data_IF_280845311787
#
_entry.id   IF_280845311787
#
_cell.length_a   1.000
_cell.length_b   1.000
_cell.length_c   1.000
_cell.angle_alpha   90.00
_cell.angle_beta   90.00
_cell.angle_gamma   90.00
#
_symmetry.space_group_name_H-M   'P 1'
#
loop_
_entity.id
_entity.type
_entity.pdbx_description
1 polymer ?
#
# COMPACT_ATOMS: atom_id res chain seq x y z
N UNK A 1 62.35 27.24 -4.41
CA UNK A 1 61.35 26.89 -5.12
C UNK A 1 60.90 25.46 -4.51
N UNK A 2 59.69 25.10 -4.31
CA UNK A 2 59.37 24.50 -2.98
C UNK A 2 58.18 23.69 -3.94
N UNK A 3 58.48 22.30 -4.68
CA UNK A 3 57.56 21.31 -4.98
C UNK A 3 56.39 21.05 -3.86
N UNK A 4 55.27 21.30 -3.88
CA UNK A 4 54.12 20.71 -2.76
C UNK A 4 53.63 18.98 -3.90
N UNK A 5 54.06 18.26 -3.16
CA UNK A 5 53.88 17.01 -3.79
C UNK A 5 52.45 16.86 -3.70
N UNK A 6 51.54 15.86 -5.04
CA UNK A 6 50.45 15.28 -5.72
C UNK A 6 49.79 14.60 -5.10
N UNK A 7 50.38 13.43 -4.19
CA UNK A 7 49.41 12.38 -3.63
C UNK A 7 48.41 12.13 -2.86
N UNK A 8 48.34 14.00 -2.15
CA UNK A 8 47.18 13.81 -1.76
C UNK A 8 45.76 14.04 -1.75
N UNK A 9 45.63 14.49 -3.09
CA UNK A 9 44.65 14.89 -3.74
C UNK A 9 43.72 13.84 -4.63
N UNK A 10 44.77 12.86 -5.49
CA UNK A 10 44.68 11.23 -5.65
C UNK A 10 43.76 10.63 -4.47
N UNK A 11 44.32 10.47 -2.93
CA UNK A 11 44.33 9.70 -2.05
C UNK A 11 42.87 10.28 -1.72
N UNK A 12 42.36 11.35 -2.20
CA UNK A 12 41.11 12.02 -1.32
C UNK A 12 40.00 11.51 -2.69
N UNK A 13 40.12 11.47 -3.68
CA UNK A 13 39.27 11.49 -5.10
C UNK A 13 38.97 9.99 -5.13
N UNK A 14 39.79 8.99 -4.59
CA UNK A 14 39.72 7.71 -4.42
C UNK A 14 38.79 6.98 -3.11
N UNK A 15 38.86 8.06 -2.09
CA UNK A 15 38.22 7.61 -0.91
C UNK A 15 36.77 8.12 -1.53
N UNK A 16 36.45 9.12 -1.90
CA UNK A 16 35.38 9.86 -2.30
C UNK A 16 34.37 8.90 -3.68
N UNK A 17 35.50 8.20 -4.77
CA UNK A 17 34.70 7.20 -5.26
C UNK A 17 34.21 6.51 -4.45
N UNK A 18 34.77 5.49 -3.77
CA UNK A 18 34.85 4.61 -3.18
C UNK A 18 33.29 4.68 -2.09
N UNK A 19 33.00 6.02 -1.36
CA UNK A 19 32.29 6.10 -0.45
C UNK A 19 30.61 6.45 -1.51
N UNK A 20 30.97 6.81 -2.65
CA UNK A 20 29.70 6.86 -3.49
C UNK A 20 29.52 5.94 -4.53
N UNK A 21 29.93 4.69 -4.09
CA UNK A 21 29.67 2.97 -4.57
C UNK A 21 28.13 2.78 -3.52
N UNK A 22 27.16 3.71 -3.25
CA UNK A 22 26.19 3.54 -3.15
C UNK A 22 25.84 1.68 -3.64
N UNK A 23 25.50 0.79 -2.79
CA UNK A 23 24.99 -0.11 -3.53
C UNK A 23 23.73 0.29 -3.64
N UNK A 24 23.52 -0.15 -5.13
CA UNK A 24 22.27 0.06 -5.99
C UNK A 24 21.24 -1.35 -5.73
N UNK A 25 20.49 -0.51 -5.08
CA UNK A 25 19.15 -1.94 -4.55
C UNK A 25 19.27 -2.74 -6.09
N UNK A 26 18.91 -4.21 -5.29
CA UNK A 26 18.61 -5.36 -6.04
C UNK A 26 17.19 -4.93 -6.80
N UNK A 27 16.78 -5.38 -8.23
CA UNK A 27 15.57 -5.10 -8.60
C UNK A 27 14.34 -5.53 -8.14
N UNK A 28 14.48 -6.34 -7.31
CA UNK A 28 13.39 -7.26 -6.31
C UNK A 28 13.13 -6.47 -5.47
N UNK A 29 14.20 -5.61 -4.73
CA UNK A 29 13.95 -4.61 -3.51
C UNK A 29 13.46 -3.55 -4.28
N UNK A 30 13.92 -2.88 -5.34
CA UNK A 30 13.13 -2.15 -6.04
C UNK A 30 11.75 -1.99 -6.51
N UNK A 31 11.42 -3.17 -7.06
CA UNK A 31 9.91 -3.51 -7.37
C UNK A 31 9.01 -3.71 -6.07
N UNK A 32 9.38 -4.41 -5.03
CA UNK A 32 8.78 -4.31 -3.66
C UNK A 32 8.49 -2.63 -3.32
N UNK A 33 9.64 -1.59 -3.38
CA UNK A 33 9.46 -0.75 -2.59
C UNK A 33 8.20 0.15 -4.01
N UNK A 34 8.03 0.03 -5.04
CA UNK A 34 7.63 0.59 -6.18
C UNK A 34 6.26 0.08 -5.74
N UNK A 35 5.88 -1.21 -5.07
CA UNK A 35 3.91 -1.99 -4.88
C UNK A 35 4.02 -0.98 -3.20
N UNK A 36 4.91 -1.48 -2.65
CA UNK A 36 4.44 -0.60 -1.10
C UNK A 36 4.31 1.01 -1.34
N UNK A 37 5.06 2.03 -2.57
CA UNK A 37 4.19 2.92 -2.53
C UNK A 37 3.13 3.49 -3.15
N UNK A 38 3.09 2.61 -3.83
CA UNK A 38 1.68 2.40 -4.95
C UNK A 38 0.32 2.59 -4.09
N UNK A 39 0.18 1.20 -2.88
CA UNK A 39 -0.43 1.18 -2.15
C UNK A 39 -0.86 2.35 -0.81
N UNK A 40 0.46 2.59 -0.46
CA UNK A 40 0.84 3.46 1.10
C UNK A 40 0.44 5.11 0.61
N UNK A 41 1.28 5.55 -0.50
CA UNK A 41 1.05 6.84 -0.96
C UNK A 41 -0.18 7.36 -1.17
N UNK A 42 -1.31 7.01 -1.53
CA UNK A 42 -2.71 7.10 -2.28
C UNK A 42 -3.95 7.04 -1.09
N UNK A 43 -3.36 6.18 -0.27
CA UNK A 43 -3.78 5.94 1.01
C UNK A 43 -3.72 6.76 2.07
N UNK A 44 -2.05 7.37 2.15
CA UNK A 44 -1.63 8.34 3.45
C UNK A 44 -2.16 10.00 2.91
N UNK A 45 -2.23 10.05 1.46
CA UNK A 45 -2.73 11.02 0.69
C UNK A 45 -4.46 11.40 1.47
N UNK A 46 -5.41 10.35 0.98
CA UNK A 46 -6.76 10.41 1.09
C UNK A 46 -6.92 11.03 2.48
N UNK A 47 -5.91 10.12 3.70
CA UNK A 47 -5.83 10.63 4.95
C UNK A 47 -5.45 12.06 5.21
N UNK A 48 -4.73 12.64 4.56
CA UNK A 48 -4.54 13.78 4.91
C UNK A 48 -5.14 14.65 4.74
N UNK A 49 -5.89 14.42 3.33
CA UNK A 49 -7.53 15.34 3.27
C UNK A 49 -8.56 15.34 4.14
N UNK A 50 -8.65 14.98 5.46
CA UNK A 50 -9.71 14.42 6.41
C UNK A 50 -9.07 14.86 7.37
N UNK A 51 -7.57 15.36 8.17
CA UNK A 51 -6.41 14.99 8.42
C UNK A 51 -6.44 14.04 9.62
N UNK A 52 -6.28 12.68 9.01
CA UNK A 52 -5.94 11.62 9.94
C UNK A 52 -4.54 11.40 9.81
N UNK A 53 -3.98 11.08 10.48
CA UNK A 53 -2.45 10.69 10.63
C UNK A 53 -2.29 9.43 9.64
N UNK A 54 -1.26 9.35 8.87
CA UNK A 54 -0.75 8.51 8.09
C UNK A 54 -0.43 7.52 8.25
N UNK A 55 -0.80 6.11 7.66
CA UNK A 55 -0.17 5.06 8.09
C UNK A 55 1.13 4.87 8.12
N UNK A 56 1.32 3.38 8.83
CA UNK A 56 2.83 2.87 8.60
C UNK A 56 3.20 1.77 7.58
N UNK A 57 3.90 1.57 7.05
CA UNK A 57 4.19 0.37 6.21
C UNK A 57 4.16 -0.85 7.10
N UNK A 58 4.08 -1.65 7.20
CA UNK A 58 4.05 -3.30 8.27
C UNK A 58 4.25 -4.38 7.77
N UNK A 59 5.12 -5.49 7.56
CA UNK A 59 5.66 -6.19 6.93
C UNK A 59 5.18 -7.69 7.15
N UNK A 60 4.45 -7.72 8.58
CA UNK A 60 4.17 -8.85 9.01
C UNK A 60 2.34 -9.26 8.08
N UNK A 61 1.62 -7.61 8.00
CA UNK A 61 0.64 -7.03 7.61
C UNK A 61 0.38 -7.57 5.94
N UNK A 62 1.71 -7.44 5.26
CA UNK A 62 1.90 -7.68 4.08
C UNK A 62 2.12 -9.07 3.80
N UNK A 63 2.94 -9.98 4.96
CA UNK A 63 3.33 -10.99 4.10
C UNK A 63 1.54 -12.33 4.80
N UNK A 64 1.07 -11.96 5.47
CA UNK A 64 -0.59 -11.79 5.78
C UNK A 64 -1.18 -11.61 4.40
N UNK A 65 -1.95 -10.74 3.92
CA UNK A 65 -2.39 -10.38 2.78
C UNK A 65 -1.36 -11.25 1.41
N UNK A 66 -0.25 -11.58 1.86
CA UNK A 66 0.05 -12.13 -0.04
C UNK A 66 0.05 -13.90 0.49
N UNK A 67 -0.29 -14.22 1.43
CA UNK A 67 -0.28 -15.35 2.08
C UNK A 67 -1.55 -15.86 1.67
N UNK A 68 -2.73 -14.57 1.89
CA UNK A 68 -3.87 -14.80 2.10
C UNK A 68 -4.39 -15.16 0.34
N UNK A 69 -3.73 -13.66 -0.12
CA UNK A 69 -3.90 -14.34 -1.60
C UNK A 69 -3.94 -15.22 -2.86
N UNK A 70 -2.17 -15.79 -2.27
CA UNK A 70 -1.64 -16.91 -2.55
C UNK A 70 -3.18 -17.86 -2.47
N UNK A 71 -3.55 -18.19 -1.34
CA UNK A 71 -4.16 -19.33 -0.99
C UNK A 71 -6.12 -19.01 -2.36
N UNK A 72 -6.38 -18.05 -2.74
CA UNK A 72 -7.35 -17.69 -3.39
C UNK A 72 -6.95 -17.15 -4.73
N UNK A 73 -5.38 -17.79 -5.64
CA UNK A 73 -4.99 -17.49 -6.51
C UNK A 73 -5.56 -18.36 -7.41
N UNK A 74 -6.57 -19.64 -7.64
CA UNK A 74 -6.88 -20.72 -8.32
C UNK A 74 -8.35 -20.05 -9.13
N UNK A 75 -9.18 -19.48 -8.54
CA UNK A 75 -10.56 -18.75 -8.16
C UNK A 75 -10.05 -17.71 -8.11
N UNK A 76 -9.96 -16.46 -7.80
CA UNK A 76 -9.79 -15.20 -7.79
C UNK A 76 -11.17 -14.25 -7.56
N UNK A 77 -12.47 -15.19 -8.21
CA UNK A 77 -13.76 -15.05 -8.72
C UNK A 77 -14.61 -14.06 -7.53
N UNK A 78 -14.04 -14.26 -6.47
CA UNK A 78 -14.75 -13.80 -5.60
C UNK A 78 -13.95 -13.21 -4.57
N UNK A 79 -14.03 -11.80 -4.08
CA UNK A 79 -13.96 -10.67 -3.24
C UNK A 79 -14.39 -11.48 -1.86
N UNK A 80 -13.64 -12.26 -1.50
CA UNK A 80 -14.20 -13.29 -0.11
C UNK A 80 -12.89 -12.52 1.23
N UNK A 81 -13.68 -12.09 2.02
CA UNK A 81 -12.61 -11.47 3.29
C UNK A 81 -11.72 -12.95 3.88
N UNK A 82 -10.68 -12.46 4.49
CA UNK A 82 -10.31 -14.07 5.33
C UNK A 82 -10.27 -13.94 6.33
N UNK A 83 -11.25 -13.08 7.19
CA UNK A 83 -12.43 -13.43 8.21
C UNK A 83 -11.03 -13.50 9.31
N UNK A 84 -9.94 -12.55 9.17
CA UNK A 84 -8.56 -12.41 10.07
C UNK A 84 -9.28 -11.63 10.85
N UNK A 85 -8.09 -11.05 11.61
CA UNK A 85 -8.29 -10.33 12.88
C UNK A 85 -8.18 -8.91 12.39
N UNK A 86 -7.65 -8.98 10.78
CA UNK A 86 -7.27 -7.43 10.60
C UNK A 86 -8.45 -6.40 9.91
N UNK A 87 -8.82 -5.94 10.20
CA UNK A 87 -9.23 -4.73 8.65
C UNK A 87 -8.84 -5.33 7.29
N UNK A 88 -9.69 -5.17 5.97
CA UNK A 88 -9.07 -5.93 5.09
C UNK A 88 -9.85 -4.84 3.99
N UNK A 89 -9.43 -4.44 2.57
CA UNK A 89 -9.93 -4.13 1.83
C UNK A 89 -9.41 -4.97 0.24
N UNK A 90 -10.45 -5.20 -0.51
CA UNK A 90 -9.63 -6.65 -1.44
C UNK A 90 -10.31 -5.59 -2.36
N UNK A 91 -9.72 -6.06 -3.46
CA UNK A 91 -9.48 -5.48 -4.99
C UNK A 91 -9.64 -6.32 -5.88
N UNK A 92 -10.80 -6.37 -6.77
CA UNK A 92 -10.41 -7.91 -8.34
C UNK A 92 -10.45 -6.91 -9.78
N UNK A 93 -9.18 -6.75 -10.34
CA UNK A 93 -9.06 -6.25 -11.48
C UNK A 93 -9.12 -7.44 -12.81
N UNK A 94 -10.08 -7.69 -13.98
CA UNK A 94 -10.55 -8.51 -14.99
C UNK A 94 -8.75 -8.56 -15.79
N UNK A 95 -8.61 -9.52 -16.41
CA UNK A 95 -7.91 -10.10 -17.45
C UNK A 95 -7.55 -9.06 -18.33
N UNK A 96 -6.15 -9.02 -18.77
CA UNK A 96 -6.29 -8.33 -19.97
C UNK A 96 -5.75 -6.88 -19.55
N UNK A 97 -6.15 -6.13 -18.78
CA UNK A 97 -5.46 -4.75 -18.37
C UNK A 97 -3.98 -5.56 -16.87
N UNK A 98 -2.81 -4.78 -16.96
CA UNK A 98 -1.74 -4.10 -16.17
C UNK A 98 -2.50 -3.45 -14.64
N UNK A 99 -3.16 -3.83 -13.87
CA UNK A 99 -3.77 -3.53 -12.49
C UNK A 99 -2.45 -2.95 -12.03
N UNK A 100 -2.76 -2.04 -11.21
CA UNK A 100 -1.12 -1.29 -10.37
C UNK A 100 -2.21 -1.30 -9.00
N UNK A 101 -1.30 -1.07 -7.72
CA UNK A 101 -1.61 -0.77 -6.62
C UNK A 101 -2.20 0.59 -6.31
N UNK A 102 -2.14 1.19 -7.08
CA UNK A 102 -2.58 2.68 -7.53
C UNK A 102 -4.02 2.87 -7.98
N UNK A 103 -4.25 1.64 -8.45
CA UNK A 103 -6.00 1.61 -9.35
C UNK A 103 -6.94 0.98 -8.24
N UNK A 104 -6.42 -0.14 -7.55
CA UNK A 104 -7.14 -0.56 -6.46
C UNK A 104 -7.62 0.58 -5.38
N UNK A 105 -6.49 1.85 -4.64
CA UNK A 105 -6.90 2.32 -3.71
C UNK A 105 -7.53 3.59 -4.57
N UNK A 106 -6.95 3.81 -5.72
CA UNK A 106 -8.40 4.60 -6.25
C UNK A 106 -9.82 4.61 -6.58
N UNK A 107 -9.85 3.40 -6.49
CA UNK A 107 -11.54 2.26 -6.49
C UNK A 107 -11.67 3.18 -4.96
N UNK A 108 -11.09 2.12 -4.10
CA UNK A 108 -11.47 2.55 -2.67
C UNK A 108 -11.51 3.67 -2.53
N UNK A 109 -10.80 5.07 -2.79
CA UNK A 109 -11.15 6.44 -2.32
C UNK A 109 -11.95 7.25 -3.27
N UNK A 110 -12.47 6.60 -4.46
CA UNK A 110 -13.56 7.30 -4.82
C UNK A 110 -14.87 7.12 -3.97
N UNK A 111 -14.90 5.78 -3.45
CA UNK A 111 -16.09 5.72 -2.48
C UNK A 111 -15.97 7.11 -1.30
N UNK A 112 -15.23 8.07 -1.20
CA UNK A 112 -15.28 8.94 -0.53
C UNK A 112 -16.57 10.05 -0.99
N UNK A 113 -16.76 9.97 -2.57
CA UNK A 113 -18.00 10.74 -2.93
C UNK A 113 -19.13 10.51 -2.61
N UNK A 114 -19.47 8.95 -1.98
CA UNK A 114 -20.09 8.03 -1.43
C UNK A 114 -20.62 8.46 -0.22
N UNK A 115 -19.64 8.79 0.76
CA UNK A 115 -20.01 8.83 2.33
C UNK A 115 -20.25 9.89 2.66
N UNK A 116 -21.59 10.37 3.48
CA UNK A 116 -21.61 11.25 4.58
C UNK A 116 -21.27 10.91 5.75
N UNK A 117 -20.26 11.88 6.15
CA UNK A 117 -19.93 12.21 7.28
C UNK A 117 -20.70 12.25 8.82
N UNK A 118 -22.11 13.00 8.12
CA UNK A 118 -22.97 13.79 9.23
C UNK A 118 -23.87 12.69 9.86
N UNK A 119 -24.48 11.57 8.52
CA UNK A 119 -25.00 10.11 8.99
C UNK A 119 -23.83 8.99 9.19
N UNK A 120 -23.29 8.83 9.08
CA UNK A 120 -22.32 7.90 8.87
C UNK A 120 -22.67 6.94 8.09
N UNK A 121 -23.08 7.25 7.03
CA UNK A 121 -23.84 5.81 5.86
C UNK A 121 -23.39 6.58 4.59
N UNK A 122 -23.15 5.16 3.70
CA UNK A 122 -22.95 5.48 2.74
C UNK A 122 -24.04 5.88 1.66
N UNK A 123 -23.86 6.54 0.98
CA UNK A 123 -24.84 6.85 -0.42
C UNK A 123 -26.41 5.56 -0.56
N UNK A 124 -27.34 5.49 -0.96
CA UNK A 124 -28.30 4.76 -0.98
C UNK A 124 -27.56 3.88 -2.26
N UNK A 125 -27.55 2.81 -1.90
CA UNK A 125 -27.38 1.21 -3.06
C UNK A 125 -25.72 1.58 -3.43
N UNK A 126 -24.67 2.50 -2.46
CA UNK A 126 -23.57 2.47 -2.17
C UNK A 126 -22.85 2.09 -1.56
N UNK A 127 -21.68 1.72 -1.67
CA UNK A 127 -20.35 1.16 -0.97
C UNK A 127 -19.47 2.71 -0.53
N UNK A 128 -19.30 2.65 0.73
CA UNK A 128 -18.09 3.17 1.38
C UNK A 128 -17.23 2.55 2.21
N UNK A 129 -17.10 1.31 2.41
CA UNK A 129 -16.39 0.84 3.34
C UNK A 129 -14.72 0.48 3.34
N UNK A 130 -14.93 0.75 1.68
CA UNK A 130 -13.01 0.64 1.50
C UNK A 130 -12.58 1.99 2.18
N UNK A 131 -13.23 2.73 1.45
CA UNK A 131 -12.79 4.76 2.18
C UNK A 131 -12.77 4.64 3.35
N UNK A 132 -13.86 4.39 4.48
CA UNK A 132 -13.86 4.66 5.47
C UNK A 132 -12.73 3.61 6.42
N UNK A 133 -12.56 2.14 5.88
CA UNK A 133 -11.30 1.86 6.42
C UNK A 133 -9.69 2.62 6.25
N UNK A 134 -9.78 2.89 5.18
CA UNK A 134 -8.63 3.76 4.59
C UNK A 134 -8.43 5.42 5.67
N UNK A 135 -9.42 5.82 5.84
CA UNK A 135 -9.11 6.62 6.27
C UNK A 135 -9.41 6.81 8.05
N UNK A 136 -9.90 5.33 8.79
CA UNK A 136 -10.19 5.00 9.86
C UNK A 136 -9.09 5.01 10.60
N UNK A 137 -9.24 6.55 11.57
CA UNK A 137 -8.43 7.44 12.33
C UNK A 137 -7.55 6.02 13.40
N UNK A 138 -8.12 5.26 13.88
CA UNK A 138 -6.96 4.33 15.14
C UNK A 138 -6.48 3.47 14.27
N UNK A 139 -6.81 3.04 12.60
CA UNK A 139 -5.92 2.23 12.02
C UNK A 139 -4.58 3.15 12.15
N UNK A 140 -3.17 2.43 12.16
CA UNK A 140 -2.20 3.10 11.97
C UNK A 140 -1.43 2.21 11.18
N UNK A 141 -1.53 0.96 10.72
CA UNK A 141 -0.41 0.12 10.16
C UNK A 141 -1.16 -0.53 9.03
N UNK A 142 -0.52 -0.41 7.67
CA UNK A 142 -1.12 -1.71 6.25
C UNK A 142 -0.43 -2.50 5.92
N UNK A 143 -0.25 -3.27 5.63
CA UNK A 143 0.29 -4.06 4.62
C UNK A 143 -0.83 -4.42 3.61
N UNK A 144 -0.17 -4.26 2.09
CA UNK A 144 -0.62 -5.28 1.29
C UNK A 144 0.13 -6.08 0.17
N UNK A 145 -1.14 -7.07 -0.64
CA UNK A 145 0.20 -7.81 -1.74
C UNK A 145 -1.18 -8.15 -2.89
N UNK A 146 -0.42 -8.08 -4.09
CA UNK A 146 -0.99 -8.78 -5.27
C UNK A 146 -1.00 -10.00 -5.58
N UNK A 147 -1.67 -10.72 -6.08
CA UNK A 147 -2.01 -11.86 -6.60
C UNK A 147 -2.26 -11.90 -7.99
N UNK A 148 -1.56 -12.24 -9.03
CA UNK A 148 -1.98 -12.82 -10.55
C UNK A 148 -2.21 -14.03 -10.46
N UNK A 149 -3.95 -14.51 -10.53
CA UNK A 149 -4.63 -14.85 -10.86
C UNK A 149 -4.33 -16.06 -12.13
N UNK A 150 -4.67 -17.75 -11.75
CA UNK A 150 -4.53 -18.25 -13.16
C UNK A 150 -5.61 -18.29 -14.44
N UNK A 151 -6.21 -17.27 -14.37
CA UNK A 151 -7.23 -16.67 -15.18
C UNK A 151 -6.50 -15.28 -15.85
N UNK A 152 -5.28 -15.14 -15.24
CA UNK A 152 -4.80 -13.72 -15.85
C UNK A 152 -5.72 -12.49 -14.90
N UNK A 153 -6.60 -12.79 -14.07
CA UNK A 153 -7.08 -11.74 -13.19
C UNK A 153 -6.18 -11.04 -12.25
N UNK A 154 -6.01 -10.39 -12.01
CA UNK A 154 -5.28 -9.78 -10.25
C UNK A 154 -6.46 -9.92 -9.02
N UNK A 155 -5.83 -10.01 -7.85
CA UNK A 155 -6.66 -9.99 -6.68
C UNK A 155 -5.27 -9.22 -5.58
N UNK A 156 -5.92 -7.80 -5.41
CA UNK A 156 -5.25 -6.88 -4.15
C UNK A 156 -5.90 -7.12 -3.33
N UNK A 157 -4.82 -7.33 -1.97
CA UNK A 157 -5.72 -7.14 -0.63
C UNK A 157 -4.83 -6.06 0.44
N UNK A 158 -5.13 -5.44 0.74
CA UNK A 158 -4.54 -4.92 1.66
C UNK A 158 -5.23 -4.87 3.47
N UNK A 159 -5.02 -5.45 3.95
CA UNK A 159 -4.69 -5.65 5.83
C UNK A 159 -4.31 -4.39 6.84
N UNK A 160 -5.44 -4.19 7.43
CA UNK A 160 -5.03 -2.69 8.47
C UNK A 160 -5.60 -3.36 10.02
N UNK A 161 -4.49 -2.73 10.81
CA UNK A 161 -4.34 -3.32 11.87
C UNK A 161 -3.93 -1.56 13.25
N UNK A 162 -4.86 -1.44 13.81
CA UNK A 162 -6.19 -1.96 14.28
C UNK A 162 -7.28 -2.28 13.38
N UNK A 163 -7.99 -2.77 13.19
CA UNK A 163 -9.22 -2.90 12.50
C UNK A 163 -10.50 -1.97 12.52
N UNK A 164 -10.77 -1.23 11.68
CA UNK A 164 -11.70 -0.28 11.23
C UNK A 164 -12.89 -0.47 11.20
N UNK A 165 -13.47 0.37 10.76
CA UNK A 165 -15.49 0.04 9.89
C UNK A 165 -16.09 -1.13 11.32
N UNK A 166 -15.94 -0.45 12.90
CA UNK A 166 -16.79 -0.51 13.79
C UNK A 166 -18.22 -0.06 13.58
N UNK A 167 -19.18 -0.67 14.17
CA UNK A 167 -20.39 0.06 13.60
C UNK A 167 -20.96 1.11 15.24
N UNK A 168 -21.49 2.33 14.49
CA UNK A 168 -21.54 2.92 14.86
C UNK A 168 -20.44 4.32 15.33
N UNK A 169 -19.28 3.60 14.79
CA UNK A 169 -18.15 4.20 14.86
C UNK A 169 -17.76 5.65 14.33
N UNK A 170 -17.04 6.38 14.24
CA UNK A 170 -16.98 7.68 12.80
C UNK A 170 -15.11 6.98 12.21
N UNK A 171 -14.86 6.92 11.23
CA UNK A 171 -13.90 7.25 10.51
C UNK A 171 -13.03 8.39 10.82
N UNK A 172 -13.51 9.00 11.31
CA UNK A 172 -12.13 10.62 11.67
C UNK A 172 -12.80 11.33 12.74
#
# INVERSE_FOLDING_TARGET
MAILSVPYLTVLLNFVIMTMMQRMPTAHAQLQHSEESGFLSPQNEARTMVGVPPLSWDYNLTSYAASYAASQADQCEALVHSRGPFGENLFWGGFGRAWKPEDAVGFWVEESSYYDYSSNSCAPGRMCGHYTQIVWRDTTHVGCASQICSSGSVLMICNYNPPGNYIGEWPY
#
